data_IF_360726013289
#
_entry.id   IF_360726013289
#
_cell.length_a   1.000
_cell.length_b   1.000
_cell.length_c   1.000
_cell.angle_alpha   90.00
_cell.angle_beta   90.00
_cell.angle_gamma   90.00
#
_symmetry.space_group_name_H-M   'P 1'
#
loop_
_entity.id
_entity.type
_entity.pdbx_description
1 polymer ?
#
# COMPACT_ATOMS: atom_id res chain seq x y z
N UNK A 1 -28.54 8.03 15.53
CA UNK A 1 -27.71 7.33 14.44
C UNK A 1 -28.45 7.44 13.43
N UNK A 2 -27.64 7.80 12.41
CA UNK A 2 -28.82 8.19 10.72
C UNK A 2 -28.42 6.83 9.56
N UNK A 3 -29.52 6.61 9.00
CA UNK A 3 -29.64 5.66 7.92
C UNK A 3 -28.34 5.71 7.07
N UNK A 4 -27.71 6.89 7.06
CA UNK A 4 -26.79 7.58 6.20
C UNK A 4 -25.54 6.36 6.65
N UNK A 5 -25.30 6.25 8.00
CA UNK A 5 -23.95 6.10 8.70
C UNK A 5 -23.97 4.31 8.71
N UNK A 6 -25.06 3.48 8.27
CA UNK A 6 -25.46 1.97 8.37
C UNK A 6 -25.32 1.64 7.08
N UNK A 7 -24.93 2.74 6.02
CA UNK A 7 -25.25 2.26 4.68
C UNK A 7 -23.58 2.52 4.17
N UNK A 8 -23.14 3.98 5.18
CA UNK A 8 -21.85 3.83 4.95
C UNK A 8 -20.73 2.46 5.16
N UNK A 9 -21.10 2.31 6.20
CA UNK A 9 -20.64 0.96 7.09
C UNK A 9 -20.77 -0.79 6.55
N UNK A 10 -21.49 -0.91 5.66
CA UNK A 10 -22.08 -2.04 4.79
C UNK A 10 -21.35 -1.99 3.75
N UNK A 11 -20.90 -0.50 2.96
CA UNK A 11 -20.25 -0.51 1.82
C UNK A 11 -18.87 -0.69 2.39
N UNK A 12 -18.43 -0.25 3.32
CA UNK A 12 -17.00 -0.09 3.68
C UNK A 12 -16.42 -2.09 4.47
N UNK A 13 -17.78 -2.76 4.48
CA UNK A 13 -17.62 -3.84 4.57
C UNK A 13 -17.45 -5.00 3.34
N UNK A 14 -18.33 -4.33 2.42
CA UNK A 14 -18.20 -5.05 1.02
C UNK A 14 -17.46 -4.78 0.53
N UNK A 15 -16.74 -3.59 0.42
CA UNK A 15 -15.54 -3.09 -0.29
C UNK A 15 -13.97 -3.48 0.54
N UNK A 16 -14.06 -4.30 1.53
CA UNK A 16 -13.06 -4.69 2.87
C UNK A 16 -13.16 -6.15 2.16
N UNK A 17 -14.36 -6.75 2.33
CA UNK A 17 -14.11 -8.34 1.40
C UNK A 17 -13.21 -8.28 0.03
N UNK A 18 -14.11 -7.79 -0.58
CA UNK A 18 -13.27 -7.66 -1.90
C UNK A 18 -11.86 -7.35 -1.67
N UNK A 19 -11.88 -6.21 -1.06
CA UNK A 19 -9.99 -6.26 -1.34
C UNK A 19 -9.18 -7.55 -0.49
N UNK A 20 -9.86 -7.62 0.44
CA UNK A 20 -9.09 -9.11 1.37
C UNK A 20 -9.26 -10.61 0.23
N UNK A 21 -10.58 -10.54 -0.43
CA UNK A 21 -10.57 -11.71 -1.88
C UNK A 21 -9.40 -11.47 -2.79
N UNK A 22 -9.50 -10.04 -3.49
CA UNK A 22 -7.90 -9.81 -4.31
C UNK A 22 -6.59 -10.38 -3.86
N UNK A 23 -6.41 -9.81 -2.63
CA UNK A 23 -5.27 -10.01 -2.12
C UNK A 23 -5.14 -11.85 -2.02
N UNK A 24 -6.21 -12.53 -1.42
CA UNK A 24 -5.97 -13.84 -1.67
C UNK A 24 -5.84 -14.59 -3.22
N UNK A 25 -6.64 -14.04 -3.85
CA UNK A 25 -6.07 -14.09 -4.93
C UNK A 25 -4.69 -13.95 -5.92
N UNK A 26 -4.48 -12.75 -5.49
CA UNK A 26 -2.49 -13.18 -5.35
C UNK A 26 -2.20 -14.15 -5.33
N UNK A 27 -2.38 -14.86 -3.74
CA UNK A 27 -1.50 -15.31 -2.90
C UNK A 27 -1.53 -16.89 -3.59
N UNK A 28 -3.14 -17.04 -3.87
CA UNK A 28 -3.34 -18.63 -4.88
C UNK A 28 -2.98 -18.39 -5.66
N UNK A 29 -2.94 -17.41 -6.85
CA UNK A 29 -1.81 -17.47 -7.74
C UNK A 29 -0.21 -17.88 -7.89
N UNK A 30 -0.09 -17.03 -6.96
CA UNK A 30 1.66 -17.11 -6.34
C UNK A 30 1.99 -19.07 -5.93
N UNK A 31 1.13 -19.56 -5.18
CA UNK A 31 1.32 -20.82 -4.90
C UNK A 31 0.83 -21.93 -6.01
N UNK A 32 -0.12 -21.30 -6.79
CA UNK A 32 -0.61 -22.46 -7.91
C UNK A 32 0.68 -22.79 -9.28
N UNK A 33 1.27 -21.26 -9.45
CA UNK A 33 1.72 -21.44 -10.27
C UNK A 33 3.29 -21.81 -9.90
N UNK A 34 3.44 -22.93 -11.45
CA UNK A 34 4.80 -23.68 -11.54
C UNK A 34 5.85 -23.06 -12.34
N UNK A 35 5.72 -21.63 -13.19
CA UNK A 35 6.33 -21.19 -14.12
C UNK A 35 5.96 -19.79 -13.55
N UNK A 36 7.11 -18.57 -13.64
CA UNK A 36 7.29 -17.61 -13.39
C UNK A 36 6.72 -16.58 -14.36
N UNK A 37 6.69 -16.73 -15.34
CA UNK A 37 5.87 -16.54 -16.66
C UNK A 37 4.37 -16.76 -16.54
N UNK A 38 3.90 -17.65 -16.36
CA UNK A 38 2.22 -17.55 -15.88
C UNK A 38 1.75 -16.93 -14.75
N UNK A 39 2.81 -17.08 -14.02
CA UNK A 39 2.37 -16.23 -12.40
C UNK A 39 2.30 -14.80 -12.45
N UNK A 40 3.46 -14.15 -13.35
CA UNK A 40 3.44 -12.37 -13.75
C UNK A 40 2.37 -12.58 -14.91
N UNK A 41 2.02 -13.23 -16.16
CA UNK A 41 0.79 -12.45 -16.60
C UNK A 41 -0.24 -12.94 -15.91
N UNK A 42 -0.45 -13.79 -15.27
CA UNK A 42 -2.19 -13.58 -14.00
C UNK A 42 -2.02 -12.32 -13.49
N UNK A 43 -0.82 -12.06 -12.77
CA UNK A 43 -0.74 -10.88 -12.13
C UNK A 43 -1.59 -10.19 -12.96
N UNK A 44 -0.64 -9.52 -13.87
CA UNK A 44 -0.86 -7.99 -15.35
C UNK A 44 -2.15 -8.14 -15.39
N UNK A 45 -2.69 -9.25 -15.86
CA UNK A 45 -4.25 -9.54 -16.50
C UNK A 45 -5.02 -9.26 -15.21
N UNK A 46 -5.06 -9.87 -14.48
CA UNK A 46 -5.53 -8.92 -13.34
C UNK A 46 -6.10 -7.49 -12.82
N UNK A 47 -4.58 -7.05 -12.71
CA UNK A 47 -3.98 -5.87 -12.59
C UNK A 47 -4.43 -4.91 -13.65
N UNK A 48 -4.35 -5.61 -14.80
CA UNK A 48 -5.18 -4.59 -15.71
C UNK A 48 -6.56 -4.22 -15.89
N UNK A 49 -7.47 -5.54 -15.49
CA UNK A 49 -8.93 -5.81 -15.52
C UNK A 49 -9.32 -5.28 -13.88
N UNK A 50 -8.80 -4.95 -13.07
CA UNK A 50 -8.78 -4.12 -11.62
C UNK A 50 -8.72 -2.89 -12.60
N UNK A 51 -7.81 -2.44 -12.62
CA UNK A 51 -7.30 -0.57 -13.13
C UNK A 51 -8.33 -0.38 -14.05
N UNK A 52 -8.33 -1.19 -15.27
CA UNK A 52 -9.64 -0.96 -16.17
C UNK A 52 -11.08 -0.74 -15.73
N UNK A 53 -11.56 -1.80 -15.04
CA UNK A 53 -12.63 -1.80 -14.24
C UNK A 53 -13.24 -0.03 -13.37
N UNK A 54 -11.73 0.10 -12.42
CA UNK A 54 -11.76 1.11 -11.71
C UNK A 54 -11.68 2.20 -12.55
N UNK A 55 -11.26 2.68 -13.87
CA UNK A 55 -11.16 3.87 -14.36
C UNK A 55 -12.64 4.00 -15.47
N UNK A 56 -12.85 2.98 -15.30
CA UNK A 56 -14.40 2.71 -16.30
C UNK A 56 -15.48 3.48 -15.69
N UNK A 57 -15.59 2.71 -14.13
CA UNK A 57 -16.77 3.41 -13.10
C UNK A 57 -16.28 4.84 -12.78
N UNK A 58 -14.98 5.20 -12.64
CA UNK A 58 -14.94 6.73 -12.33
C UNK A 58 -14.77 7.67 -13.65
N UNK A 59 -14.93 6.55 -15.06
CA UNK A 59 -14.91 7.69 -16.38
C UNK A 59 -13.42 8.75 -16.19
N UNK A 60 -12.33 7.86 -15.83
CA UNK A 60 -11.02 8.76 -16.02
C UNK A 60 -10.88 9.38 -15.02
N UNK A 61 -11.49 9.87 -14.05
CA UNK A 61 -11.04 10.92 -12.97
C UNK A 61 -12.09 11.82 -12.51
N UNK A 62 -12.83 12.48 -13.79
CA UNK A 62 -13.51 13.75 -13.72
C UNK A 62 -14.68 13.28 -12.41
N UNK A 63 -15.21 14.55 -12.18
CA UNK A 63 -16.82 14.34 -11.09
C UNK A 63 -17.67 14.11 -11.37
N UNK A 64 -18.00 13.58 -12.63
CA UNK A 64 -18.69 13.13 -13.33
C UNK A 64 -18.86 11.48 -13.91
N UNK A 65 -18.10 10.93 -12.67
CA UNK A 65 -18.27 9.52 -13.59
C UNK A 65 -19.35 8.66 -12.16
N UNK A 66 -20.03 7.68 -12.59
CA UNK A 66 -21.20 6.78 -12.22
C UNK A 66 -20.75 6.97 -10.60
N UNK A 67 -19.20 6.12 -10.49
CA UNK A 67 -18.82 6.27 -9.08
C UNK A 67 -17.17 6.83 -9.14
N UNK A 68 -17.51 8.34 -8.67
CA UNK A 68 -15.49 8.71 -8.14
C UNK A 68 -15.00 8.16 -7.57
N UNK A 69 -13.84 8.19 -7.70
CA UNK A 69 -12.46 7.57 -7.04
C UNK A 69 -12.91 8.37 -5.51
N UNK A 70 -13.11 7.62 -4.48
CA UNK A 70 -13.06 8.90 -2.97
C UNK A 70 -12.40 8.10 -2.12
N UNK A 71 -11.20 8.55 -1.52
CA UNK A 71 -10.91 7.71 -0.49
C UNK A 71 -11.23 7.90 0.70
N UNK A 72 -12.22 8.87 1.08
CA UNK A 72 -12.72 8.97 2.41
C UNK A 72 -13.55 7.81 2.70
N UNK A 73 -14.59 7.48 1.50
CA UNK A 73 -15.63 6.88 2.02
C UNK A 73 -15.25 4.80 1.18
N UNK A 74 -14.02 5.12 1.05
CA UNK A 74 -13.25 3.59 0.75
C UNK A 74 -14.53 2.93 -0.88
N UNK A 75 -14.78 4.17 -1.71
CA UNK A 75 -15.43 3.66 -3.12
C UNK A 75 -14.97 2.94 -3.62
N UNK A 76 -15.67 1.56 -4.71
CA UNK A 76 -15.24 0.66 -5.33
C UNK A 76 -14.65 0.87 -6.26
N UNK A 77 -14.76 1.70 -7.13
CA UNK A 77 -13.89 2.36 -7.93
C UNK A 77 -12.25 2.47 -7.43
N UNK A 78 -11.91 3.11 -6.73
CA UNK A 78 -11.20 3.47 -5.80
C UNK A 78 -10.21 2.16 -5.65
N UNK A 79 -10.98 0.82 -4.98
CA UNK A 79 -10.19 0.23 -4.20
C UNK A 79 -9.67 -0.93 -6.04
N UNK A 80 -10.98 -1.39 -6.36
CA UNK A 80 -10.24 -1.60 -7.93
C UNK A 80 -8.99 -1.04 -8.77
N UNK A 81 -8.64 0.10 -8.50
CA UNK A 81 -7.65 1.08 -9.48
C UNK A 81 -6.85 0.57 -7.88
N UNK A 82 -6.56 0.94 -6.62
CA UNK A 82 -5.36 0.33 -5.58
C UNK A 82 -5.34 -0.78 -6.12
N UNK A 83 -6.17 -2.11 -6.27
CA UNK A 83 -5.78 -3.23 -6.55
C UNK A 83 -5.05 -3.61 -7.55
N UNK A 84 -5.37 -2.31 -8.99
CA UNK A 84 -4.83 -2.93 -10.09
C UNK A 84 -3.00 -2.43 -10.17
N UNK A 85 -3.63 -1.68 -9.21
CA UNK A 85 -1.73 -0.60 -8.86
C UNK A 85 -0.87 -1.78 -8.25
N UNK A 86 -1.54 -2.30 -7.38
CA UNK A 86 -0.83 -3.14 -6.06
C UNK A 86 -0.64 -4.54 -7.10
N UNK A 87 -1.37 -5.17 -7.97
CA UNK A 87 -0.45 -6.24 -8.92
C UNK A 87 0.58 -5.61 -9.93
N UNK A 88 0.59 -4.84 -10.72
CA UNK A 88 1.43 -4.57 -11.45
C UNK A 88 2.97 -3.81 -10.07
N UNK A 89 2.68 -3.11 -8.96
CA UNK A 89 3.79 -3.10 -8.16
C UNK A 89 4.33 -4.90 -7.56
N UNK A 90 3.65 -5.65 -7.33
CA UNK A 90 3.61 -6.84 -6.68
C UNK A 90 4.46 -7.90 -7.92
N UNK A 91 3.91 -7.46 -9.38
CA UNK A 91 4.63 -8.23 -10.22
C UNK A 91 6.04 -7.78 -10.62
N UNK A 92 5.96 -5.96 -10.45
CA UNK A 92 7.63 -5.50 -10.86
C UNK A 92 8.56 -5.62 -9.83
N UNK A 93 8.10 -5.89 -8.30
CA UNK A 93 9.11 -6.50 -7.15
C UNK A 93 9.66 -7.76 -7.29
N UNK A 94 8.18 -8.53 -7.71
CA UNK A 94 8.75 -9.91 -7.98
C UNK A 94 10.08 -10.21 -8.94
N UNK A 95 9.50 -9.73 -9.98
CA UNK A 95 10.43 -9.64 -11.05
C UNK A 95 12.30 -8.79 -10.67
N UNK A 96 12.13 -8.38 -9.80
CA UNK A 96 13.33 -7.17 -9.59
C UNK A 96 13.76 -7.89 -8.38
N UNK A 97 13.01 -8.74 -7.42
CA UNK A 97 13.96 -9.35 -6.01
C UNK A 97 14.33 -10.55 -6.36
N UNK A 98 12.81 -11.44 -7.33
CA UNK A 98 13.49 -12.94 -6.99
C UNK A 98 13.97 -13.16 -8.70
N UNK A 99 13.68 -12.83 -9.79
CA UNK A 99 14.21 -13.13 -10.85
C UNK A 99 15.61 -12.21 -10.85
N UNK A 100 15.65 -10.74 -11.00
CA UNK A 100 16.67 -10.58 -11.45
C UNK A 100 17.76 -10.16 -10.83
N UNK A 101 17.49 -10.44 -9.02
CA UNK A 101 18.30 -10.54 -8.11
C UNK A 101 19.04 -8.89 -7.93
N UNK A 102 18.30 -7.99 -8.78
CA UNK A 102 19.44 -6.64 -8.70
C UNK A 102 19.24 -6.02 -7.36
N UNK A 103 18.08 -6.20 -5.93
CA UNK A 103 18.11 -5.95 -5.10
C UNK A 103 17.09 -6.68 -4.10
N UNK A 104 17.82 -6.72 -2.73
CA UNK A 104 17.79 -7.81 -1.71
C UNK A 104 16.09 -7.23 -1.21
N UNK A 105 15.18 -6.57 -1.60
CA UNK A 105 13.98 -5.78 -0.96
C UNK A 105 14.32 -5.57 0.78
N UNK A 106 15.54 -5.74 1.36
CA UNK A 106 15.79 -5.41 2.77
C UNK A 106 14.71 -4.44 3.56
N UNK A 107 15.18 -3.05 2.83
CA UNK A 107 14.32 -2.29 3.33
C UNK A 107 12.83 -2.15 3.83
N UNK A 108 12.19 -3.04 2.76
CA UNK A 108 10.48 -3.20 2.77
C UNK A 108 10.24 -4.27 4.25
N UNK A 109 11.40 -5.50 4.03
CA UNK A 109 11.20 -6.14 4.72
C UNK A 109 11.70 -5.84 6.45
N UNK A 110 12.38 -4.94 6.53
CA UNK A 110 12.81 -4.40 7.86
C UNK A 110 11.39 -3.61 8.32
N UNK A 111 11.10 -2.63 7.21
CA UNK A 111 9.80 -1.60 7.84
C UNK A 111 8.32 -2.70 7.75
N UNK A 112 8.86 -3.60 7.24
CA UNK A 112 7.21 -4.62 7.31
C UNK A 112 7.01 -5.49 8.57
N UNK A 113 8.62 -6.06 9.11
CA UNK A 113 8.50 -6.67 10.26
C UNK A 113 8.15 -6.20 11.47
N UNK A 114 8.37 -4.54 11.39
CA UNK A 114 7.98 -3.60 12.70
C UNK A 114 7.49 -2.42 12.41
N UNK A 115 6.13 -2.55 11.55
CA UNK A 115 5.41 -1.63 11.09
C UNK A 115 4.60 -0.86 12.02
N UNK A 116 4.36 -1.84 13.28
CA UNK A 116 3.73 -1.16 13.92
C UNK A 116 4.36 -0.30 15.15
N UNK A 117 5.21 -0.82 15.56
CA UNK A 117 6.44 0.02 16.07
C UNK A 117 7.02 1.27 15.48
N UNK A 118 7.15 1.24 14.07
CA UNK A 118 7.68 2.57 13.57
C UNK A 118 6.45 3.39 13.56
N UNK A 119 4.64 2.99 13.21
CA UNK A 119 3.76 3.45 13.52
C UNK A 119 3.36 4.24 14.49
N UNK A 120 3.71 4.16 15.75
CA UNK A 120 3.33 3.77 16.68
C UNK A 120 4.47 5.02 17.27
N UNK A 121 5.67 4.62 16.96
CA UNK A 121 6.47 5.68 17.01
C UNK A 121 6.76 7.15 16.31
N UNK A 122 6.49 6.36 15.34
CA UNK A 122 6.14 7.93 14.47
C UNK A 122 5.18 9.01 14.68
N UNK A 123 3.82 8.69 15.74
CA UNK A 123 2.57 9.04 15.65
C UNK A 123 3.22 9.81 17.57
N UNK A 124 4.14 9.02 18.46
CA UNK A 124 4.69 9.54 19.56
C UNK A 124 5.21 10.70 19.57
N UNK A 125 6.35 10.57 17.98
CA UNK A 125 7.69 11.75 17.52
C UNK A 125 6.87 12.66 16.68
N UNK A 126 5.84 12.79 16.56
CA UNK A 126 5.13 13.67 15.33
C UNK A 126 5.40 15.13 16.03
N UNK A 127 6.42 16.01 15.53
CA UNK A 127 6.75 17.46 15.72
C UNK A 127 7.88 17.38 16.71
N UNK A 128 8.36 16.68 17.28
CA UNK A 128 9.43 16.05 17.74
C UNK A 128 10.68 15.96 16.76
N UNK A 129 11.98 16.70 17.32
CA UNK A 129 13.19 16.26 17.17
C UNK A 129 13.35 14.84 17.99
N UNK A 130 13.99 13.74 17.18
CA UNK A 130 14.86 13.89 15.77
C UNK A 130 13.95 13.77 14.08
N UNK A 131 12.32 12.91 14.79
CA UNK A 131 11.94 12.48 13.17
C UNK A 131 10.73 13.53 12.60
N UNK A 132 10.34 14.59 13.06
CA UNK A 132 9.75 15.74 12.82
C UNK A 132 9.70 17.03 13.53
N UNK A 133 10.48 18.12 12.84
CA UNK A 133 11.01 18.97 13.56
C UNK A 133 10.23 20.31 12.54
N UNK A 134 10.07 21.17 13.16
CA UNK A 134 9.17 23.04 12.45
C UNK A 134 10.16 23.01 11.86
N UNK A 135 10.02 23.52 10.39
CA UNK A 135 10.40 24.26 9.09
C UNK A 135 9.73 25.31 8.72
N UNK A 136 10.30 26.55 8.31
CA UNK A 136 9.45 27.64 7.11
C UNK A 136 8.52 26.73 6.40
N UNK A 137 7.31 26.88 5.83
CA UNK A 137 6.49 26.66 4.97
C UNK A 137 6.68 26.57 3.95
N UNK A 138 8.18 26.42 3.47
CA UNK A 138 8.51 25.81 2.04
C UNK A 138 8.65 24.35 1.48
N UNK A 139 8.25 24.13 0.09
CA UNK A 139 7.61 23.02 0.05
C UNK A 139 8.96 22.32 -0.08
N UNK A 140 9.98 22.50 -0.49
CA UNK A 140 11.47 22.10 -0.31
C UNK A 140 12.19 21.38 1.00
N UNK A 141 11.90 22.94 2.03
CA UNK A 141 12.29 22.33 3.31
C UNK A 141 11.14 21.17 3.74
N UNK A 142 9.87 21.09 3.60
CA UNK A 142 8.99 20.20 4.13
C UNK A 142 9.17 18.72 3.28
N UNK A 143 9.20 18.36 2.12
CA UNK A 143 9.74 17.76 1.19
C UNK A 143 11.07 16.79 2.06
N UNK A 144 11.86 17.91 2.37
CA UNK A 144 13.53 17.33 2.49
C UNK A 144 13.27 16.74 4.37
N UNK A 145 12.41 17.42 5.25
CA UNK A 145 11.90 16.95 6.45
C UNK A 145 11.40 15.25 6.33
N UNK A 146 10.40 15.18 5.07
CA UNK A 146 9.72 13.99 5.57
C UNK A 146 10.52 13.10 5.03
N UNK A 147 11.72 13.35 3.92
CA UNK A 147 12.71 12.40 3.65
C UNK A 147 13.59 11.87 4.27
N UNK A 148 13.86 12.95 5.03
CA UNK A 148 15.17 12.00 6.44
C UNK A 148 14.20 11.49 7.48
N UNK A 149 12.78 12.08 7.80
CA UNK A 149 11.99 11.02 8.48
C UNK A 149 11.66 9.49 8.49
N UNK A 150 11.58 9.81 6.42
CA UNK A 150 11.26 8.20 6.18
C UNK A 150 12.64 7.76 6.45
N UNK A 151 13.79 8.17 5.94
CA UNK A 151 15.47 7.50 6.26
C UNK A 151 15.20 7.06 7.70
N UNK A 152 14.90 8.24 8.25
CA UNK A 152 15.40 7.80 9.61
C UNK A 152 14.45 6.43 10.12
N UNK A 153 13.55 6.45 10.01
CA UNK A 153 12.97 5.48 10.20
C UNK A 153 12.85 4.20 9.80
N UNK A 154 13.75 3.88 8.60
CA UNK A 154 14.44 2.86 7.77
C UNK A 154 15.69 2.64 8.47
N UNK A 155 15.86 3.52 8.95
CA UNK A 155 17.65 3.19 9.67
C UNK A 155 17.29 2.12 11.21
N UNK A 156 16.00 2.70 12.27
CA UNK A 156 15.68 2.18 13.43
C UNK A 156 15.23 0.83 12.89
N UNK A 157 14.06 0.85 11.27
CA UNK A 157 14.01 -0.95 11.24
C UNK A 157 14.99 -1.41 11.34
N UNK A 158 16.07 -1.01 10.49
CA UNK A 158 17.26 -2.06 10.20
C UNK A 158 17.98 -2.21 11.36
N UNK A 159 17.99 -1.12 12.13
CA UNK A 159 18.62 -1.50 13.49
C UNK A 159 17.74 -2.23 14.86
N UNK A 160 16.29 -2.56 14.71
CA UNK A 160 15.58 -3.07 15.12
C UNK A 160 15.29 -4.89 14.52
N UNK A 161 15.54 -5.13 13.29
CA UNK A 161 16.35 -6.23 12.32
C UNK A 161 17.48 -6.77 12.55
N UNK A 162 18.27 -6.19 13.15
CA UNK A 162 19.78 -6.69 13.20
C UNK A 162 19.88 -6.95 14.30
N UNK A 163 19.07 -6.62 15.55
CA UNK A 163 18.83 -7.01 16.86
C UNK A 163 17.39 -8.27 17.29
N UNK A 164 17.10 -8.52 16.02
CA UNK A 164 15.89 -9.44 16.36
C UNK A 164 14.64 -8.94 17.04
N UNK A 165 14.40 -8.11 16.92
CA UNK A 165 13.35 -6.94 18.01
C UNK A 165 12.65 -7.36 16.82
N UNK A 166 11.24 -8.15 16.99
CA UNK A 166 10.23 -8.09 16.55
C UNK A 166 8.93 -7.84 17.45
N UNK A 167 7.95 -6.84 17.24
CA UNK A 167 7.09 -6.56 18.25
C UNK A 167 5.52 -6.80 17.18
N UNK A 168 5.20 -7.74 17.12
CA UNK A 168 3.67 -8.22 16.74
C UNK A 168 2.62 -7.93 18.03
N UNK A 169 1.85 -7.18 17.57
CA UNK A 169 0.57 -7.28 18.42
C UNK A 169 -0.47 -7.94 17.91
#
# INVERSE_FOLDING_TARGET
>A
MSIASIFLGILGILTGILMCYLGVHAGHVFVRSTCVRRMCTNWLVSGIICGSIGLVLSKGGHSNGWIPINTNLWSLSFIFVVAGLAFLILTILYLLVDVKQWFNGAPFLWLGMNSIVIYVGHMFLEGSFPVQFEVDETHVKLMAVNMYGAFFWTLVAALMFHKKIFIAI
#
